data_IF_052009510815
#
_entry.id   IF_052009510815
#
_cell.length_a   1.000
_cell.length_b   1.000
_cell.length_c   1.000
_cell.angle_alpha   90.00
_cell.angle_beta   90.00
_cell.angle_gamma   90.00
#
_symmetry.space_group_name_H-M   'P 1'
#
loop_
_entity.id
_entity.type
_entity.pdbx_description
1 polymer ?
#
# COMPACT_ATOMS: atom_id res chain seq x y z
N UNK A 1 2.81 0.24 -24.59
CA UNK A 1 2.38 1.51 -24.19
C UNK A 1 2.96 0.65 -22.65
N UNK A 2 3.68 1.11 -22.06
CA UNK A 2 4.20 0.30 -20.56
C UNK A 2 3.16 1.11 -19.49
N UNK A 3 2.59 0.02 -18.76
CA UNK A 3 2.37 0.55 -17.30
C UNK A 3 3.29 0.66 -16.47
N UNK A 4 2.86 1.70 -15.76
CA UNK A 4 3.46 2.07 -14.70
C UNK A 4 2.93 2.47 -12.99
N UNK A 5 3.18 1.91 -12.01
CA UNK A 5 2.02 1.55 -10.84
C UNK A 5 2.99 1.44 -9.76
N UNK A 6 2.31 1.16 -9.23
CA UNK A 6 2.01 0.30 -7.33
C UNK A 6 1.67 -0.14 -7.07
N UNK A 7 1.19 -1.17 -5.97
CA UNK A 7 0.58 -1.78 -4.99
C UNK A 7 0.65 -1.21 -3.81
N UNK A 8 -0.17 -0.72 -2.90
CA UNK A 8 -0.49 -0.50 -1.95
C UNK A 8 -1.24 -1.72 -0.93
N UNK A 9 -0.23 -2.06 -0.07
CA UNK A 9 -0.52 -3.35 1.16
C UNK A 9 -0.83 -2.72 2.49
N UNK A 10 -1.70 -3.76 3.09
CA UNK A 10 -1.72 -3.55 4.45
C UNK A 10 -1.74 -5.17 5.26
N UNK A 11 -0.96 -5.34 5.95
CA UNK A 11 -1.28 -6.26 6.75
C UNK A 11 -2.39 -6.69 8.19
N UNK A 12 -2.66 -7.56 8.45
CA UNK A 12 -3.52 -7.51 9.50
C UNK A 12 -3.04 -6.76 10.73
N UNK A 13 -2.18 -6.61 11.13
CA UNK A 13 -0.97 -5.33 12.46
C UNK A 13 -1.40 -4.39 11.64
N UNK A 14 -1.58 -3.41 10.37
CA UNK A 14 -1.65 -2.17 10.02
C UNK A 14 -0.27 -1.86 10.07
N UNK A 15 0.57 -2.72 9.47
CA UNK A 15 1.59 -1.85 9.03
C UNK A 15 1.41 -2.09 7.72
N UNK A 16 2.08 -1.00 6.78
CA UNK A 16 2.07 -0.41 5.46
C UNK A 16 3.44 -0.39 4.59
N UNK A 17 3.11 -1.28 2.96
CA UNK A 17 3.88 -1.44 2.25
C UNK A 17 3.57 -0.73 1.15
N UNK A 18 4.67 -0.59 0.04
CA UNK A 18 4.36 -0.08 -1.28
C UNK A 18 5.06 -1.24 -2.25
N UNK A 19 4.98 -1.65 -3.11
CA UNK A 19 5.91 -2.78 -3.87
C UNK A 19 5.35 -1.60 -5.38
N UNK A 20 6.82 -1.72 -6.52
CA UNK A 20 6.58 -1.25 -7.63
C UNK A 20 5.51 -2.78 -8.65
N UNK A 21 4.83 -2.16 -9.35
CA UNK A 21 4.75 -3.52 -10.63
C UNK A 21 5.85 -4.24 -11.08
N UNK A 22 6.84 -3.88 -11.24
CA UNK A 22 7.76 -4.30 -12.06
C UNK A 22 8.46 -5.53 -10.74
N UNK A 23 8.42 -4.93 -9.76
CA UNK A 23 9.08 -5.86 -8.43
C UNK A 23 8.27 -6.80 -8.17
N UNK A 24 6.69 -6.52 -7.96
CA UNK A 24 6.14 -7.80 -8.06
C UNK A 24 6.33 -9.11 -8.34
N UNK A 25 6.56 -9.79 -8.10
CA UNK A 25 6.95 -11.02 -8.67
C UNK A 25 5.70 -12.45 -9.21
N UNK A 26 6.20 -12.07 -10.53
CA UNK A 26 4.99 -13.04 -11.17
C UNK A 26 3.72 -13.46 -10.45
N UNK A 27 3.42 -12.33 -10.30
CA UNK A 27 1.41 -12.20 -9.23
C UNK A 27 0.57 -11.79 -10.71
N UNK A 28 0.81 -11.69 -11.76
CA UNK A 28 0.11 -10.81 -13.20
C UNK A 28 -0.53 -12.54 -13.74
N UNK A 29 -0.33 -13.71 -12.95
CA UNK A 29 -0.48 -15.11 -13.23
C UNK A 29 -1.15 -15.87 -12.15
N UNK A 30 -0.76 -15.76 -11.19
CA UNK A 30 -1.65 -16.12 -10.02
C UNK A 30 -2.34 -15.81 -8.71
N UNK A 31 -3.83 -15.80 -9.04
CA UNK A 31 -4.82 -14.93 -8.92
C UNK A 31 -4.65 -14.86 -6.82
N UNK A 32 -4.37 -15.70 -6.18
CA UNK A 32 -4.30 -15.83 -5.22
C UNK A 32 -2.89 -15.92 -4.22
N UNK A 33 -2.14 -15.60 -4.88
CA UNK A 33 -0.75 -15.87 -3.74
C UNK A 33 -0.75 -13.96 -3.28
N UNK A 34 -0.86 -14.38 -1.72
CA UNK A 34 -0.51 -12.96 -0.75
C UNK A 34 0.41 -12.68 -0.70
N UNK A 35 0.84 -11.17 -0.61
CA UNK A 35 2.47 -11.03 -0.13
C UNK A 35 2.60 -11.16 1.53
N UNK A 36 3.60 -11.11 1.78
CA UNK A 36 4.08 -10.97 3.22
C UNK A 36 4.70 -9.52 3.79
N UNK A 37 4.23 -9.44 4.74
CA UNK A 37 4.56 -8.06 5.12
C UNK A 37 6.04 -8.11 5.66
N UNK A 38 6.69 -6.86 5.21
CA UNK A 38 8.12 -6.84 5.33
C UNK A 38 8.33 -6.57 6.76
N UNK A 39 7.53 -6.26 7.57
CA UNK A 39 8.16 -5.55 9.05
C UNK A 39 7.67 -7.29 9.84
N UNK A 40 6.35 -8.07 9.74
CA UNK A 40 5.84 -8.79 10.34
C UNK A 40 5.64 -10.26 10.12
N UNK A 41 6.19 -10.44 8.65
CA UNK A 41 5.81 -11.35 7.60
C UNK A 41 4.35 -11.75 7.50
N UNK A 42 3.23 -11.34 8.00
CA UNK A 42 1.96 -11.74 8.01
C UNK A 42 1.58 -11.21 6.55
N UNK A 43 0.55 -12.64 6.50
CA UNK A 43 -0.20 -12.02 5.15
C UNK A 43 -0.57 -10.46 4.96
N UNK A 44 -0.94 -10.17 3.96
CA UNK A 44 -1.95 -8.92 4.10
C UNK A 44 -3.37 -9.21 3.60
N UNK A 45 -4.27 -8.15 4.15
CA UNK A 45 -5.55 -8.41 4.22
C UNK A 45 -5.99 -7.08 3.60
N UNK A 46 -5.70 -6.27 2.62
CA UNK A 46 -5.86 -5.24 1.87
C UNK A 46 -4.83 -4.96 1.07
N UNK A 47 -5.00 -4.77 -0.54
CA UNK A 47 -4.28 -4.38 -1.25
C UNK A 47 -5.35 -2.75 -2.01
N UNK A 48 -4.45 -2.36 -2.82
CA UNK A 48 -5.06 -0.80 -4.06
C UNK A 48 -3.76 -0.91 -4.74
N UNK A 49 -4.24 -1.01 -5.96
CA UNK A 49 -3.47 -0.99 -6.92
C UNK A 49 -3.58 0.98 -7.82
N UNK A 50 -2.05 1.46 -7.88
CA UNK A 50 -2.40 2.77 -7.95
C UNK A 50 -1.73 2.91 -9.56
N UNK A 51 -2.25 3.18 -10.19
CA UNK A 51 -1.83 3.55 -11.57
C UNK A 51 -1.34 4.96 -11.97
N UNK A 52 -0.03 5.00 -12.04
CA UNK A 52 0.74 6.48 -12.57
C UNK A 52 0.77 6.64 -13.79
N UNK A 53 0.80 5.53 -14.22
CA UNK A 53 0.73 6.11 -16.33
C UNK A 53 0.21 6.83 -16.65
N UNK A 54 -0.98 7.49 -16.49
CA UNK A 54 -1.25 9.07 -16.96
C UNK A 54 -0.81 9.89 -15.74
N UNK A 55 0.27 10.09 -15.04
CA UNK A 55 0.65 10.75 -14.25
C UNK A 55 -0.49 10.93 -12.71
N UNK A 56 -0.76 11.38 -11.36
CA UNK A 56 -0.89 11.27 -10.82
C UNK A 56 -2.36 12.22 -10.16
N UNK A 57 -1.96 13.47 -10.73
CA UNK A 57 -2.86 14.55 -10.36
C UNK A 57 -3.56 14.84 -12.19
N UNK A 58 -4.46 15.66 -12.49
CA UNK A 58 -5.30 16.06 -13.13
C UNK A 58 -5.28 17.54 -13.23
N UNK A 59 -5.83 18.03 -14.32
CA UNK A 59 -5.62 19.64 -14.45
C UNK A 59 -6.38 20.82 -13.12
N UNK A 60 -7.46 19.74 -12.93
CA UNK A 60 -8.05 20.49 -11.27
C UNK A 60 -7.56 20.14 -10.55
N UNK A 61 -5.99 20.09 -10.00
CA UNK A 61 -5.49 19.51 -9.00
C UNK A 61 -6.36 18.02 -7.98
N UNK A 62 -6.95 17.24 -8.83
CA UNK A 62 -7.64 16.28 -8.23
C UNK A 62 -6.93 15.05 -8.76
N UNK A 63 -6.51 14.63 -7.95
CA UNK A 63 -6.17 13.00 -7.45
C UNK A 63 -6.46 11.69 -8.13
N UNK A 64 -6.42 11.20 -9.20
CA UNK A 64 -6.38 10.56 -10.71
C UNK A 64 -5.77 8.99 -10.65
N UNK A 65 -4.92 8.82 -9.75
CA UNK A 65 -3.65 7.64 -9.51
C UNK A 65 -4.54 6.39 -8.83
N UNK A 66 -5.49 6.90 -8.18
CA UNK A 66 -6.49 5.98 -6.99
C UNK A 66 -5.50 5.57 -6.00
N UNK A 67 -4.26 6.12 -5.67
CA UNK A 67 -4.25 6.13 -4.25
C UNK A 67 -4.93 6.76 -3.50
N UNK A 68 -4.86 5.72 -1.72
CA UNK A 68 -5.63 5.68 -1.09
C UNK A 68 -4.51 5.93 0.20
N UNK A 69 -5.55 7.60 0.67
CA UNK A 69 -4.44 7.87 2.02
C UNK A 69 -5.28 7.29 2.84
N UNK A 70 -4.06 6.29 3.95
CA UNK A 70 -3.99 5.12 4.74
C UNK A 70 -4.53 6.36 6.26
N UNK A 71 -5.65 5.95 7.09
CA UNK A 71 -5.44 6.98 8.46
C UNK A 71 -4.79 6.07 9.11
N UNK A 72 -3.63 6.84 10.31
CA UNK A 72 -2.99 6.40 10.81
C UNK A 72 -3.41 6.07 12.18
N UNK A 73 -3.37 4.60 12.56
CA UNK A 73 -3.87 4.31 13.78
C UNK A 73 -3.07 4.62 15.03
N UNK A 74 -1.62 3.97 15.02
CA UNK A 74 -0.50 3.97 16.00
C UNK A 74 0.23 4.48 15.17
N UNK A 75 0.90 5.64 16.46
CA UNK A 75 2.35 6.44 16.15
C UNK A 75 2.87 5.96 17.10
N UNK A 76 4.27 5.19 17.41
CA UNK A 76 4.94 5.52 18.73
C UNK A 76 6.33 6.45 18.08
N UNK A 77 6.67 7.03 18.63
CA UNK A 77 7.92 7.72 18.37
C UNK A 77 8.64 7.48 19.62
N UNK A 78 10.30 7.40 19.41
CA UNK A 78 11.18 7.12 20.66
C UNK A 78 12.31 8.19 20.44
N UNK A 79 13.32 8.42 21.40
CA UNK A 79 13.72 9.34 21.29
C UNK A 79 15.52 8.32 20.95
N UNK A 80 16.10 8.46 20.11
CA UNK A 80 17.41 7.40 19.21
C UNK A 80 18.57 8.19 20.52
N UNK A 81 18.82 7.13 21.05
CA UNK A 81 20.36 7.33 21.63
C UNK A 81 21.38 7.86 21.19
N UNK A 82 21.54 7.40 19.63
CA UNK A 82 22.64 8.03 18.70
C UNK A 82 22.45 9.34 18.39
N UNK A 83 21.61 9.92 18.40
CA UNK A 83 21.07 11.60 17.95
C UNK A 83 20.79 12.43 18.61
N UNK A 84 20.13 11.64 19.92
CA UNK A 84 19.09 12.31 20.78
C UNK A 84 18.05 13.28 20.25
N UNK A 85 17.20 12.62 19.17
CA UNK A 85 16.46 12.85 18.56
C UNK A 85 15.24 12.16 18.21
N UNK A 86 14.24 12.79 18.25
CA UNK A 86 12.71 11.68 18.23
C UNK A 86 12.55 11.37 16.86
N UNK A 87 12.98 10.22 16.51
CA UNK A 87 12.45 9.32 15.54
C UNK A 87 10.96 8.61 15.67
N UNK A 88 10.14 8.49 14.71
CA UNK A 88 9.05 7.45 14.55
C UNK A 88 9.69 5.78 14.26
N UNK A 89 9.00 5.13 15.54
CA UNK A 89 9.82 3.70 15.16
C UNK A 89 9.23 2.84 14.38
N UNK A 90 7.30 3.35 15.04
CA UNK A 90 6.19 2.64 14.37
C UNK A 90 5.43 3.18 14.44
N UNK A 91 5.16 2.69 12.30
CA UNK A 91 3.77 3.16 12.05
C UNK A 91 2.42 2.21 11.79
N UNK A 92 1.31 2.33 12.21
CA UNK A 92 0.25 1.52 11.94
C UNK A 92 -0.48 2.05 11.18
N UNK A 93 -1.78 1.62 10.47
CA UNK A 93 -2.63 2.11 9.84
C UNK A 93 -4.19 1.41 10.13
N UNK A 94 -5.13 1.89 10.09
CA UNK A 94 -6.51 1.32 9.93
C UNK A 94 -6.52 0.87 8.86
N UNK A 95 -6.99 -0.34 8.59
CA UNK A 95 -7.51 -1.23 7.31
C UNK A 95 -9.05 -0.71 6.80
N UNK A 96 -8.81 -0.12 5.47
CA UNK A 96 -10.21 0.41 5.22
C UNK A 96 -11.12 -0.65 5.27
N UNK A 97 -12.17 0.00 5.64
CA UNK A 97 -13.37 -1.16 5.28
C UNK A 97 -13.89 -1.61 3.71
N UNK A 98 -13.82 -0.95 2.72
CA UNK A 98 -14.06 -0.80 1.93
C UNK A 98 -12.73 -2.08 1.24
N UNK A 99 -13.09 -3.17 1.22
CA UNK A 99 -12.67 -4.43 0.36
C UNK A 99 -13.14 -3.67 -1.33
N UNK A 100 -11.80 -3.30 -1.68
CA UNK A 100 -12.44 -2.94 -3.34
C UNK A 100 -12.74 -4.02 -3.93
N UNK A 101 -13.74 -4.76 -4.73
CA UNK A 101 -14.57 -5.94 -5.02
C UNK A 101 -13.95 -6.23 -6.12
N UNK A 102 -13.11 -6.56 -6.60
CA UNK A 102 -12.65 -6.91 -7.65
C UNK A 102 -13.46 -7.03 -8.57
N UNK A 103 -14.53 -6.35 -9.21
CA UNK A 103 -15.66 -6.85 -9.73
C UNK A 103 -15.31 -7.39 -11.09
N UNK A 104 -14.83 -8.42 -11.09
CA UNK A 104 -14.78 -9.59 -11.59
C UNK A 104 -16.54 -9.51 -12.70
N UNK A 105 -15.89 -8.98 -13.82
CA UNK A 105 -16.27 -8.65 -14.90
C UNK A 105 -17.23 -10.08 -14.82
N UNK A 106 -18.47 -10.28 -15.06
CA UNK A 106 -19.28 -11.37 -15.87
C UNK A 106 -19.25 -11.13 -17.23
N UNK A 107 -18.47 -12.59 -17.62
CA UNK A 107 -19.04 -12.99 -19.09
C UNK A 107 -19.59 -14.10 -19.16
#
# INVERSE_FOLDING_TARGET
MSYSGFSQFLCKNGHYWEMDCMTLPNLMYEEDVKQKCPVCNEEEVWENMVNITNGSWDDDETRIDGYVELKLKIKRSGVCSACGEEHVCEKRYLIPKKKIKKEVGKK
#
